data_IF_358146363282
#
_entry.id   IF_358146363282
#
_cell.length_a   1.000
_cell.length_b   1.000
_cell.length_c   1.000
_cell.angle_alpha   90.00
_cell.angle_beta   90.00
_cell.angle_gamma   90.00
#
_symmetry.space_group_name_H-M   'P 1'
#
loop_
_entity.id
_entity.type
_entity.pdbx_description
1 polymer ?
#
# COMPACT_ATOMS: atom_id res chain seq x y z
N UNK A 1 -14.64 8.73 4.70
CA UNK A 1 -14.51 7.42 4.76
C UNK A 1 -13.65 7.37 6.05
N UNK A 2 -14.12 6.54 6.80
CA UNK A 2 -13.06 5.45 7.92
C UNK A 2 -12.21 4.68 7.48
N UNK A 3 -11.06 4.69 7.85
CA UNK A 3 -10.12 3.78 7.22
C UNK A 3 -10.24 2.80 8.19
N UNK A 4 -10.35 1.47 7.83
CA UNK A 4 -10.48 0.12 8.25
C UNK A 4 -9.10 -0.23 8.98
N UNK A 5 -9.32 -0.82 10.29
CA UNK A 5 -7.84 -1.38 11.16
C UNK A 5 -6.87 -2.09 10.36
N UNK A 6 -7.56 -3.09 9.53
CA UNK A 6 -7.00 -3.96 8.34
C UNK A 6 -6.34 -3.05 7.52
N UNK A 7 -7.22 -2.14 6.76
CA UNK A 7 -6.45 -1.19 5.56
C UNK A 7 -5.21 -0.45 6.20
N UNK A 8 -5.47 0.11 7.32
CA UNK A 8 -4.71 0.87 8.00
C UNK A 8 -2.93 0.05 8.14
N UNK A 9 -3.71 -1.21 8.82
CA UNK A 9 -2.39 -2.01 9.25
C UNK A 9 -1.30 -2.23 7.96
N UNK A 10 -2.24 -3.12 6.39
CA UNK A 10 -1.83 -3.12 5.02
C UNK A 10 -1.10 -1.78 4.75
N UNK A 11 -1.55 -0.53 5.03
CA UNK A 11 -1.17 0.53 4.40
C UNK A 11 0.74 0.39 5.45
N UNK A 12 0.32 0.86 6.85
CA UNK A 12 1.70 0.91 7.58
C UNK A 12 2.78 -0.36 6.98
N UNK A 13 2.39 -1.33 7.05
CA UNK A 13 3.52 -2.32 6.01
C UNK A 13 3.97 -1.96 4.89
N UNK A 14 3.12 -1.91 4.06
CA UNK A 14 3.61 -1.48 2.70
C UNK A 14 4.31 -0.32 2.50
N UNK A 15 4.02 0.42 3.20
CA UNK A 15 4.52 1.78 2.91
C UNK A 15 6.21 1.60 4.23
N UNK A 16 6.28 0.96 4.94
CA UNK A 16 7.54 1.36 5.15
C UNK A 16 8.44 0.05 4.38
N UNK A 17 7.68 -1.01 3.96
CA UNK A 17 8.75 -1.44 2.74
C UNK A 17 9.13 -0.98 1.88
N UNK A 18 8.28 0.42 1.42
CA UNK A 18 8.50 1.18 0.13
C UNK A 18 9.75 2.29 0.23
N UNK A 19 9.31 2.52 1.68
CA UNK A 19 9.78 3.72 2.05
C UNK A 19 11.77 3.29 2.24
N UNK A 20 11.51 2.13 3.64
CA UNK A 20 13.18 1.98 4.53
C UNK A 20 13.38 0.26 4.26
N UNK A 21 12.76 0.00 2.86
CA UNK A 21 13.86 -1.43 3.04
C UNK A 21 14.29 -1.37 1.00
N UNK A 22 14.59 -2.39 1.09
CA UNK A 22 14.97 -2.31 -0.71
C UNK A 22 13.70 -2.87 -1.77
N UNK A 23 12.85 -3.21 -1.19
CA UNK A 23 11.67 -3.80 -1.21
C UNK A 23 11.15 -3.08 -2.81
N UNK A 24 11.18 -3.69 -3.42
CA UNK A 24 11.17 -2.56 -4.83
C UNK A 24 9.58 -2.86 -4.53
N UNK A 25 8.86 -1.43 -4.98
CA UNK A 25 7.33 -0.96 -4.77
C UNK A 25 6.51 -1.26 -5.30
N UNK A 26 6.94 -2.04 -6.58
CA UNK A 26 5.51 -2.93 -7.28
C UNK A 26 5.17 -4.18 -6.87
N UNK A 27 6.42 -4.67 -6.35
CA UNK A 27 6.13 -5.73 -5.31
C UNK A 27 5.43 -5.72 -3.95
N UNK A 28 5.51 -5.03 -3.49
CA UNK A 28 5.29 -4.23 -2.02
C UNK A 28 4.04 -3.73 -2.42
N UNK A 29 3.37 -3.35 -3.14
CA UNK A 29 1.91 -2.85 -3.42
C UNK A 29 1.42 -4.11 -3.83
N UNK A 30 1.70 -4.82 -4.85
CA UNK A 30 0.85 -6.02 -5.29
C UNK A 30 0.35 -7.18 -3.67
N UNK A 31 1.94 -7.18 -2.95
CA UNK A 31 1.27 -8.34 -1.98
C UNK A 31 0.53 -7.23 -1.39
N UNK A 32 0.65 -6.40 -0.82
CA UNK A 32 -0.56 -5.03 -0.29
C UNK A 32 -1.82 -5.74 -1.40
N UNK A 33 -2.10 -5.36 -2.06
CA UNK A 33 -3.47 -5.01 -2.96
C UNK A 33 -3.93 -6.81 -2.64
N UNK A 34 -2.76 -7.93 -2.66
CA UNK A 34 -3.46 -9.00 -2.44
C UNK A 34 -3.98 -9.34 -0.98
N UNK A 35 -3.67 -8.91 -0.02
CA UNK A 35 -3.96 -8.53 1.26
C UNK A 35 -5.41 -8.11 1.36
N UNK A 36 -4.99 -6.97 0.67
CA UNK A 36 -6.66 -6.06 1.03
C UNK A 36 -7.83 -7.00 0.42
N UNK A 37 -7.79 -7.53 -0.62
CA UNK A 37 -8.38 -8.33 -1.30
C UNK A 37 -9.10 -8.94 -0.48
N UNK A 38 -7.91 -9.93 0.29
CA UNK A 38 -8.74 -11.48 1.08
C UNK A 38 -9.08 -10.56 2.30
N UNK A 39 -8.55 -9.73 3.21
CA UNK A 39 -9.37 -9.55 4.24
C UNK A 39 -9.97 -8.22 4.51
N UNK A 40 -9.87 -7.17 3.26
CA UNK A 40 -11.03 -5.96 4.05
C UNK A 40 -11.99 -5.66 2.81
N UNK A 41 -11.73 -6.75 1.48
CA UNK A 41 -12.63 -6.51 0.08
C UNK A 41 -12.09 -5.88 -0.92
N UNK A 42 -12.72 -6.01 -2.25
CA UNK A 42 -12.76 -5.15 -3.33
C UNK A 42 -12.60 -4.01 -3.20
N UNK A 43 -13.82 -3.38 -2.81
CA UNK A 43 -13.92 -1.94 -2.34
C UNK A 43 -12.84 -1.39 -1.68
N UNK A 44 -12.07 -1.70 -1.28
CA UNK A 44 -10.85 -1.45 -0.26
C UNK A 44 -9.36 -1.49 -1.15
N UNK A 45 -9.62 -2.16 -2.22
CA UNK A 45 -8.25 -2.30 -3.33
C UNK A 45 -8.29 -1.45 -3.68
N UNK A 46 -8.84 -0.53 -4.60
CA UNK A 46 -8.84 0.86 -5.31
C UNK A 46 -8.61 2.13 -4.26
N UNK A 47 -8.78 2.00 -2.88
CA UNK A 47 -8.37 2.99 -2.19
C UNK A 47 -6.89 2.99 -1.83
N UNK A 48 -6.68 1.55 -1.15
CA UNK A 48 -5.08 1.17 -0.68
C UNK A 48 -4.02 1.51 -1.74
N UNK A 49 -4.87 0.56 -3.31
CA UNK A 49 -3.73 1.22 -4.71
C UNK A 49 -3.54 2.63 -4.45
N UNK A 50 -4.54 3.36 -4.81
CA UNK A 50 -4.28 5.18 -5.11
C UNK A 50 -3.24 5.03 -4.00
N UNK A 51 -3.13 5.33 -2.82
CA UNK A 51 -2.42 5.86 -1.70
C UNK A 51 -0.91 5.47 -1.87
N UNK A 52 -0.80 4.16 -2.47
CA UNK A 52 0.45 3.43 -2.62
C UNK A 52 1.22 3.85 -3.54
N UNK A 53 0.36 4.08 -4.64
CA UNK A 53 0.89 4.80 -5.75
C UNK A 53 1.56 5.77 -5.95
N UNK A 54 0.71 6.64 -4.84
CA UNK A 54 1.31 7.83 -4.98
C UNK A 54 2.72 8.24 -3.65
N UNK A 55 2.41 7.01 -2.77
CA UNK A 55 3.55 7.18 -2.09
C UNK A 55 4.92 6.34 -2.99
N UNK A 56 4.99 5.74 -3.39
CA UNK A 56 5.76 4.89 -4.44
C UNK A 56 6.24 6.28 -5.73
N UNK A 57 5.25 7.10 -5.90
CA UNK A 57 5.76 8.47 -6.93
C UNK A 57 6.48 9.49 -6.47
N UNK A 58 6.35 9.54 -4.56
CA UNK A 58 6.68 10.54 -3.97
C UNK A 58 8.44 10.05 -3.82
N UNK A 59 8.61 8.71 -3.12
CA UNK A 59 9.65 8.20 -3.54
C UNK A 59 10.53 8.58 -4.58
N UNK A 60 10.40 8.43 -5.78
CA UNK A 60 10.82 8.24 -7.44
C UNK A 60 11.38 9.99 -7.53
N UNK A 61 10.78 11.11 -6.73
CA UNK A 61 10.40 12.26 -6.74
C UNK A 61 11.76 13.01 -6.07
N UNK A 62 11.87 12.03 -4.58
CA UNK A 62 12.38 12.28 -3.59
C UNK A 62 13.93 11.98 -4.22
N UNK A 63 14.25 10.54 -4.71
CA UNK A 63 15.66 10.35 -5.21
C UNK A 63 16.06 11.59 -6.44
#
# INVERSE_FOLDING_TARGET
MLIGRIELTILRIAAYEITQTDTPPKAAIDEALKLTRTFAGDNAVSFVNGVLDALAKSQEQAS
#
